data_IF_075641647102
#
_entry.id   IF_075641647102
#
_cell.length_a   1.000
_cell.length_b   1.000
_cell.length_c   1.000
_cell.angle_alpha   90.00
_cell.angle_beta   90.00
_cell.angle_gamma   90.00
#
_symmetry.space_group_name_H-M   'P 1'
#
loop_
_entity.id
_entity.type
_entity.pdbx_description
1 polymer ?
#
# COMPACT_ATOMS: atom_id res chain seq x y z
N UNK A 1 19.92 -2.47 1.93
CA UNK A 1 18.61 -1.91 1.72
C UNK A 1 18.00 -2.40 3.07
N UNK A 2 17.36 -1.42 3.68
CA UNK A 2 16.73 -1.56 4.88
C UNK A 2 15.52 -2.72 4.63
N UNK A 3 15.45 -3.65 5.13
CA UNK A 3 14.28 -4.67 4.32
C UNK A 3 14.14 -5.67 5.47
N UNK A 4 14.80 -5.02 6.29
CA UNK A 4 13.93 -5.90 7.84
C UNK A 4 13.15 -5.43 8.51
N UNK A 5 12.61 -6.33 9.56
CA UNK A 5 11.48 -5.67 10.26
C UNK A 5 12.44 -4.97 11.19
N UNK A 6 13.59 -5.29 11.75
CA UNK A 6 14.52 -4.65 12.55
C UNK A 6 15.29 -3.33 12.33
N UNK A 7 15.10 -3.02 10.82
CA UNK A 7 15.42 -1.80 10.35
C UNK A 7 14.58 -0.66 10.50
N UNK A 8 13.42 -1.07 10.88
CA UNK A 8 12.14 -0.28 10.92
C UNK A 8 11.16 0.39 12.34
N UNK A 9 10.90 1.45 12.58
CA UNK A 9 10.51 1.61 13.83
C UNK A 9 8.99 1.60 13.16
N UNK A 10 8.08 0.86 13.79
CA UNK A 10 6.80 0.53 13.74
C UNK A 10 5.55 0.99 14.55
N UNK A 11 4.86 1.67 14.26
CA UNK A 11 3.71 2.13 15.10
C UNK A 11 2.39 1.52 14.31
N UNK A 12 1.32 1.81 15.82
CA UNK A 12 -0.20 1.03 14.77
C UNK A 12 -1.19 1.93 15.78
N UNK A 13 -2.25 2.40 14.62
CA UNK A 13 -2.83 3.42 15.11
C UNK A 13 -4.62 2.55 14.43
N UNK A 14 -5.32 2.58 15.84
CA UNK A 14 -6.98 1.86 15.71
C UNK A 14 -7.71 2.77 14.44
N UNK A 15 -8.14 2.16 13.72
CA UNK A 15 -8.58 2.95 12.29
C UNK A 15 -10.50 3.57 12.65
N UNK A 16 -10.59 3.30 13.64
CA UNK A 16 -11.89 4.04 14.54
C UNK A 16 -11.13 5.37 15.04
N UNK A 17 -10.11 5.32 15.62
CA UNK A 17 -9.42 6.82 15.95
C UNK A 17 -8.89 7.33 14.97
N UNK A 18 -8.74 6.79 13.85
CA UNK A 18 -7.90 7.37 12.61
C UNK A 18 -9.59 8.24 11.71
N UNK A 19 -10.44 7.64 12.03
CA UNK A 19 -11.87 7.88 11.06
C UNK A 19 -12.13 9.01 11.93
N UNK A 20 -12.42 8.86 13.24
CA UNK A 20 -13.09 9.95 13.87
C UNK A 20 -12.12 11.30 13.87
N UNK A 21 -10.92 11.10 13.82
CA UNK A 21 -10.31 12.22 13.61
C UNK A 21 -10.56 12.98 12.20
N UNK A 22 -10.25 12.31 11.31
CA UNK A 22 -10.68 12.40 9.60
C UNK A 22 -12.23 13.32 9.77
N UNK A 23 -12.99 12.92 10.49
CA UNK A 23 -14.59 13.25 10.67
C UNK A 23 -14.02 14.69 11.11
N UNK A 24 -13.24 14.68 12.40
CA UNK A 24 -12.91 16.39 13.02
C UNK A 24 -12.44 17.24 12.34
N UNK A 25 -11.70 16.77 11.14
CA UNK A 25 -10.94 17.94 10.46
C UNK A 25 -12.00 18.39 9.40
N UNK A 26 -12.93 17.50 8.97
CA UNK A 26 -13.78 17.74 7.87
C UNK A 26 -14.59 18.21 8.36
N UNK A 27 -15.06 18.01 9.52
CA UNK A 27 -15.97 19.17 10.47
C UNK A 27 -15.59 20.26 10.47
N UNK A 28 -14.35 20.55 10.47
CA UNK A 28 -13.59 22.31 10.82
C UNK A 28 -13.62 22.63 9.15
N UNK A 29 -13.97 22.32 8.17
CA UNK A 29 -14.20 22.67 6.47
C UNK A 29 -12.81 22.47 5.79
N UNK A 30 -12.24 21.13 6.41
CA UNK A 30 -11.00 20.66 5.64
C UNK A 30 -11.17 19.78 4.81
N UNK A 31 -11.59 19.43 3.71
CA UNK A 31 -11.49 18.23 2.49
C UNK A 31 -10.64 17.27 2.99
N UNK A 32 -9.23 17.57 3.36
CA UNK A 32 -8.74 16.49 3.65
C UNK A 32 -9.03 15.46 4.85
N UNK A 33 -9.93 15.72 5.31
CA UNK A 33 -10.67 15.37 6.84
C UNK A 33 -11.34 13.75 5.90
N UNK A 34 -11.78 14.07 4.79
CA UNK A 34 -12.63 12.93 3.99
C UNK A 34 -11.96 11.93 3.64
N UNK A 35 -11.02 12.29 3.01
CA UNK A 35 -9.99 11.33 2.38
C UNK A 35 -9.34 10.60 3.50
N UNK A 36 -9.16 11.12 4.72
CA UNK A 36 -8.49 10.37 5.82
C UNK A 36 -9.40 9.53 6.47
N UNK A 37 -10.88 9.67 6.34
CA UNK A 37 -11.87 9.55 6.96
C UNK A 37 -12.16 7.59 6.05
N UNK A 38 -12.04 8.19 4.65
CA UNK A 38 -12.32 7.36 3.99
C UNK A 38 -11.55 6.04 3.56
N UNK A 39 -10.28 6.38 4.10
CA UNK A 39 -8.54 5.44 3.80
C UNK A 39 -9.03 4.53 5.09
N UNK A 40 -9.55 5.05 6.00
CA UNK A 40 -9.77 4.69 7.73
C UNK A 40 -10.33 3.33 7.30
N UNK A 41 -11.91 4.09 6.46
CA UNK A 41 -12.94 3.27 6.98
C UNK A 41 -12.92 1.67 5.80
N UNK A 42 -12.11 1.60 5.18
CA UNK A 42 -11.36 0.70 4.51
C UNK A 42 -10.81 -0.35 4.99
N UNK A 43 -9.96 -0.06 6.05
CA UNK A 43 -9.29 -0.89 6.86
C UNK A 43 -10.05 -1.21 8.06
N UNK A 44 -11.59 -1.18 8.30
CA UNK A 44 -11.92 -0.99 9.65
C UNK A 44 -12.28 -2.43 9.92
N UNK A 45 -12.46 -3.61 11.05
CA UNK A 45 -12.22 -4.93 11.36
C UNK A 45 -13.31 -5.42 10.97
N UNK A 46 -14.08 -4.78 10.39
CA UNK A 46 -15.67 -5.28 9.86
C UNK A 46 -15.53 -6.07 8.41
N UNK A 47 -13.89 -6.00 7.82
CA UNK A 47 -13.64 -6.82 6.44
C UNK A 47 -14.32 -6.15 5.12
N UNK A 48 -15.06 -4.45 5.59
CA UNK A 48 -15.67 -4.02 4.42
C UNK A 48 -14.54 -3.94 3.14
N UNK A 49 -13.40 -3.65 3.44
CA UNK A 49 -12.58 -3.68 2.37
C UNK A 49 -11.18 -4.54 2.15
N UNK A 50 -11.93 -5.79 2.77
CA UNK A 50 -11.23 -7.01 2.25
C UNK A 50 -12.26 -7.76 1.12
N UNK A 51 -12.02 -7.37 -0.29
CA UNK A 51 -12.34 -7.77 -1.50
C UNK A 51 -12.44 -8.83 -1.66
N UNK A 52 -11.28 -9.97 -1.60
CA UNK A 52 -11.04 -11.44 -1.75
C UNK A 52 -11.58 -12.02 -0.70
N UNK A 53 -12.13 -11.73 0.62
CA UNK A 53 -12.66 -12.51 1.57
C UNK A 53 -14.05 -12.33 1.65
N UNK A 54 -14.27 -11.25 0.96
CA UNK A 54 -16.01 -10.96 0.98
C UNK A 54 -16.32 -11.25 -0.66
N UNK A 55 -15.80 -11.08 -1.70
CA UNK A 55 -16.49 -11.28 -3.00
C UNK A 55 -15.39 -12.00 -3.96
N UNK A 56 -14.37 -12.81 -3.29
CA UNK A 56 -13.62 -13.82 -3.87
C UNK A 56 -12.70 -13.08 -4.89
N UNK A 57 -11.71 -13.53 -5.89
CA UNK A 57 -11.25 -13.40 -6.58
C UNK A 57 -11.92 -13.98 -8.12
N UNK A 58 -11.29 -13.36 -9.23
CA UNK A 58 -11.79 -14.05 -10.57
C UNK A 58 -10.37 -14.96 -11.30
N UNK A 59 -9.56 -15.00 -10.22
CA UNK A 59 -8.35 -16.05 -10.99
C UNK A 59 -8.49 -17.25 -12.14
N UNK A 60 -9.31 -17.62 -10.76
CA UNK A 60 -9.63 -19.31 -11.64
C UNK A 60 -10.30 -18.70 -12.62
N UNK A 61 -11.39 -18.09 -13.13
CA UNK A 61 -12.18 -17.61 -14.35
C UNK A 61 -11.56 -17.05 -15.39
N UNK A 62 -10.36 -16.37 -14.83
CA UNK A 62 -9.21 -15.74 -15.68
C UNK A 62 -8.33 -17.15 -15.90
N UNK A 63 -8.01 -17.73 -15.69
CA UNK A 63 -6.53 -18.47 -15.74
C UNK A 63 -5.60 -18.22 -15.51
N UNK A 64 -5.86 -16.81 -14.23
CA UNK A 64 -4.60 -16.18 -13.48
C UNK A 64 -3.90 -17.37 -12.71
N UNK A 65 -2.68 -17.20 -12.71
CA UNK A 65 -2.09 -17.65 -11.24
C UNK A 65 -2.39 -17.37 -10.45
N UNK A 66 -2.01 -18.12 -9.18
CA UNK A 66 -1.80 -17.71 -7.88
C UNK A 66 -0.66 -16.66 -7.50
N UNK A 67 -0.36 -15.49 -7.12
CA UNK A 67 0.12 -14.99 -6.85
C UNK A 67 0.65 -14.20 -4.98
N UNK A 68 1.98 -14.41 -5.05
CA UNK A 68 2.48 -14.11 -3.65
C UNK A 68 3.19 -13.09 -3.50
N UNK A 69 2.60 -11.70 -2.98
CA UNK A 69 2.91 -10.66 -3.02
C UNK A 69 4.56 -10.40 -2.39
N UNK A 70 5.23 -11.29 -1.31
CA UNK A 70 6.31 -11.67 -0.76
C UNK A 70 6.96 -11.98 -1.56
N UNK A 71 7.03 -12.82 -2.74
CA UNK A 71 8.00 -13.52 -3.18
C UNK A 71 8.34 -12.65 -4.88
N UNK A 72 7.02 -11.98 -5.19
CA UNK A 72 7.15 -10.55 -5.78
C UNK A 72 7.79 -9.63 -5.47
N UNK A 73 7.76 -9.52 -4.27
CA UNK A 73 8.41 -8.01 -3.36
C UNK A 73 9.73 -8.57 -3.39
N UNK A 74 10.49 -9.72 -3.36
CA UNK A 74 12.01 -9.77 -2.96
C UNK A 74 12.30 -10.30 -4.01
N UNK A 75 11.65 -10.16 -5.38
CA UNK A 75 12.17 -10.29 -6.43
C UNK A 75 12.16 -9.22 -6.85
N UNK A 76 11.85 -8.11 -6.78
CA UNK A 76 11.61 -6.74 -7.41
C UNK A 76 13.21 -6.06 -6.59
N UNK A 77 13.23 -6.55 -5.27
CA UNK A 77 14.79 -6.05 -4.69
C UNK A 77 15.81 -6.83 -5.21
N UNK A 78 15.42 -7.81 -5.70
CA UNK A 78 16.93 -8.40 -6.61
C UNK A 78 17.07 -7.87 -7.22
N UNK A 79 16.16 -7.83 -8.27
CA UNK A 79 16.18 -7.34 -9.75
C UNK A 79 17.15 -5.79 -9.28
N UNK A 80 16.64 -4.75 -8.39
CA UNK A 80 16.94 -3.70 -7.99
C UNK A 80 18.83 -3.53 -7.60
N UNK A 81 19.00 -4.69 -6.94
CA UNK A 81 20.56 -4.98 -6.79
C UNK A 81 21.72 -5.47 -7.94
N UNK A 82 20.47 -5.95 -8.86
CA UNK A 82 21.27 -6.61 -10.23
C UNK A 82 21.23 -5.48 -11.36
N UNK A 83 20.64 -4.01 -10.60
CA UNK A 83 20.95 -3.00 -11.95
C UNK A 83 19.58 -2.59 -12.70
N UNK A 84 18.45 -3.22 -12.40
CA UNK A 84 17.44 -2.77 -12.90
C UNK A 84 17.08 -1.59 -12.59
N UNK A 85 16.79 -0.62 -12.85
CA UNK A 85 16.33 0.80 -12.96
C UNK A 85 17.18 1.91 -12.93
N UNK A 86 18.72 1.06 -12.93
CA UNK A 86 19.65 2.11 -13.48
C UNK A 86 20.02 2.45 -14.49
N UNK A 87 19.63 1.90 -15.68
CA UNK A 87 19.87 1.75 -16.79
C UNK A 87 18.70 2.74 -17.34
N UNK A 88 17.33 3.31 -16.57
CA UNK A 88 16.46 4.53 -16.56
C UNK A 88 17.36 5.44 -16.24
N UNK A 89 18.21 5.46 -15.95
CA UNK A 89 19.08 6.80 -15.36
C UNK A 89 19.93 7.12 -16.16
N UNK A 90 20.40 6.09 -16.61
CA UNK A 90 21.38 5.93 -17.93
C UNK A 90 20.76 6.25 -19.46
N UNK A 91 19.67 6.01 -19.65
CA UNK A 91 19.17 6.60 -20.86
C UNK A 91 18.54 7.56 -20.85
N UNK A 92 18.21 8.21 -19.73
CA UNK A 92 17.12 9.50 -19.28
C UNK A 92 18.04 10.84 -18.58
N UNK A 93 19.44 10.58 -18.54
CA UNK A 93 20.36 11.58 -18.47
C UNK A 93 20.25 12.25 -17.04
N UNK A 94 19.97 11.97 -15.76
CA UNK A 94 20.36 12.66 -15.14
C UNK A 94 19.21 13.54 -14.79
N UNK A 95 18.47 13.73 -14.73
CA UNK A 95 16.67 15.06 -14.74
C UNK A 95 16.04 14.56 -13.10
N UNK A 96 16.64 14.20 -12.06
CA UNK A 96 16.06 15.25 -10.55
C UNK A 96 16.78 16.27 -10.19
N UNK A 97 15.92 17.18 -9.99
CA UNK A 97 16.64 18.21 -9.53
C UNK A 97 15.49 18.01 -7.85
#
# INVERSE_FOLDING_TARGET
>A
MGTTDDDWRINYKPTDTHYKQGLQILRSGNIEGFGMAMFARTHFPNGDGNCEAKYGLADKALGLPEENFREATKLAVEMTEAGFGESWKEINGGAAK
#
